data_IF_370485302876
#
_entry.id   IF_370485302876
#
_cell.length_a   1.000
_cell.length_b   1.000
_cell.length_c   1.000
_cell.angle_alpha   90.00
_cell.angle_beta   90.00
_cell.angle_gamma   90.00
#
_symmetry.space_group_name_H-M   'P 1'
#
loop_
_entity.id
_entity.type
_entity.pdbx_description
1 polymer ?
#
# COMPACT_ATOMS: atom_id res chain seq x y z
N UNK A 1 -63.77 -1.21 -34.13
CA UNK A 1 -62.93 -0.15 -34.94
C UNK A 1 -61.76 -0.01 -34.36
N UNK A 2 -60.68 -1.12 -34.46
CA UNK A 2 -60.01 -1.24 -35.56
C UNK A 2 -58.79 -0.48 -36.70
N UNK A 3 -57.87 -0.24 -36.06
CA UNK A 3 -57.16 0.63 -36.59
C UNK A 3 -55.81 0.26 -36.53
N UNK A 4 -54.83 -0.43 -37.17
CA UNK A 4 -53.85 -1.46 -36.74
C UNK A 4 -52.52 -0.07 -37.97
N UNK A 5 -51.25 -0.37 -37.38
CA UNK A 5 -50.25 0.01 -38.21
C UNK A 5 -49.15 1.04 -37.41
N UNK A 6 -47.96 1.08 -37.65
CA UNK A 6 -47.35 0.48 -37.96
C UNK A 6 -45.93 0.73 -36.78
N UNK A 7 -44.83 -0.22 -37.16
CA UNK A 7 -43.58 -0.21 -37.06
C UNK A 7 -42.74 0.56 -37.77
N UNK A 8 -41.18 1.05 -37.39
CA UNK A 8 -40.61 1.07 -38.70
C UNK A 8 -39.14 0.54 -38.13
N UNK A 9 -38.31 -0.11 -39.02
CA UNK A 9 -37.32 -1.10 -38.38
C UNK A 9 -35.85 -0.22 -38.51
N UNK A 10 -35.11 -0.61 -37.59
CA UNK A 10 -33.87 -0.11 -37.59
C UNK A 10 -32.70 0.10 -38.12
N UNK A 11 -32.63 1.51 -38.74
CA UNK A 11 -30.95 2.08 -39.37
C UNK A 11 -30.05 1.53 -39.15
N UNK A 12 -29.62 0.54 -39.40
CA UNK A 12 -27.80 -0.22 -39.89
C UNK A 12 -27.20 1.18 -40.41
N UNK A 13 -26.30 1.63 -39.49
CA UNK A 13 -25.71 2.46 -40.07
C UNK A 13 -24.04 1.50 -40.04
N UNK A 14 -23.90 1.28 -40.73
CA UNK A 14 -21.92 0.33 -42.08
C UNK A 14 -21.06 1.24 -41.84
N UNK A 15 -20.39 1.65 -40.21
CA UNK A 15 -19.07 2.71 -40.90
C UNK A 15 -17.89 1.26 -41.02
N UNK A 16 -17.74 1.25 -42.57
CA UNK A 16 -16.20 0.73 -42.31
C UNK A 16 -15.33 2.12 -42.98
N UNK A 17 -14.41 1.26 -41.70
CA UNK A 17 -12.92 2.39 -42.11
C UNK A 17 -11.93 1.75 -42.16
N UNK A 18 -10.86 2.19 -42.88
CA UNK A 18 -9.99 1.16 -44.07
C UNK A 18 -8.20 1.28 -43.09
N UNK A 19 -7.73 0.40 -43.22
CA UNK A 19 -6.13 -0.10 -42.62
C UNK A 19 -5.49 1.05 -42.96
N UNK A 20 -4.83 1.79 -41.80
CA UNK A 20 -3.30 2.67 -41.63
C UNK A 20 -2.78 1.23 -41.06
N UNK A 21 -1.59 0.54 -41.79
CA UNK A 21 -0.45 -0.09 -40.79
C UNK A 21 1.04 0.77 -40.54
N UNK A 22 1.42 1.46 -39.55
CA UNK A 22 2.58 2.23 -39.70
C UNK A 22 2.79 3.01 -38.25
N UNK A 23 3.22 2.42 -37.23
CA UNK A 23 4.03 2.72 -35.98
C UNK A 23 3.46 3.78 -34.67
N UNK A 24 3.37 3.09 -33.85
CA UNK A 24 3.95 3.50 -32.78
C UNK A 24 3.81 2.70 -31.45
N UNK A 25 5.31 2.43 -31.40
CA UNK A 25 5.51 1.36 -29.79
C UNK A 25 4.40 2.04 -28.97
N UNK A 26 3.62 0.75 -28.44
CA UNK A 26 2.67 1.22 -27.03
C UNK A 26 3.40 -0.13 -26.36
N UNK A 27 4.26 0.76 -25.95
CA UNK A 27 4.80 -0.23 -24.48
C UNK A 27 2.97 -0.22 -23.26
N UNK A 28 3.47 -1.73 -23.44
CA UNK A 28 2.11 -2.14 -22.09
C UNK A 28 2.27 -1.31 -21.00
N UNK A 29 1.91 -0.09 -20.28
CA UNK A 29 1.05 0.12 -19.38
C UNK A 29 0.24 -0.65 -19.12
N UNK A 30 0.20 -1.51 -18.62
CA UNK A 30 -1.07 -2.52 -18.34
C UNK A 30 -1.40 -1.62 -17.12
N UNK A 31 -3.40 -0.64 -17.67
CA UNK A 31 -3.93 0.29 -16.43
C UNK A 31 -4.08 -0.92 -15.50
N UNK A 32 -3.79 -0.58 -14.60
CA UNK A 32 -4.38 -1.24 -13.32
C UNK A 32 -5.95 -0.94 -13.05
N UNK A 33 -6.53 -1.44 -13.77
CA UNK A 33 -8.18 -1.59 -14.06
C UNK A 33 -8.71 -2.80 -13.81
N UNK A 34 -8.66 -3.07 -12.33
CA UNK A 34 -9.26 -3.94 -12.11
C UNK A 34 -10.91 -3.72 -11.24
N UNK A 35 -12.01 -3.98 -11.92
CA UNK A 35 -13.11 -3.51 -11.64
C UNK A 35 -13.83 -2.65 -11.80
N UNK A 36 -14.65 -2.81 -13.51
CA UNK A 36 -15.63 -2.19 -13.59
C UNK A 36 -17.09 -2.39 -12.42
N UNK A 37 -17.26 -1.64 -11.92
CA UNK A 37 -18.76 -1.29 -11.21
C UNK A 37 -19.38 -0.34 -10.98
N UNK A 38 -20.07 -0.23 -11.26
CA UNK A 38 -21.19 0.94 -11.46
C UNK A 38 -20.41 2.40 -10.90
N UNK A 39 -20.58 3.38 -11.32
CA UNK A 39 -20.48 4.72 -10.88
C UNK A 39 -21.03 5.58 -9.72
N UNK A 40 -22.13 4.62 -9.46
CA UNK A 40 -22.88 5.65 -7.82
C UNK A 40 -22.69 3.99 -7.02
N UNK A 41 -21.99 3.36 -6.94
CA UNK A 41 -20.99 2.18 -6.19
C UNK A 41 -19.78 2.15 -6.01
N UNK A 42 -19.06 2.69 -6.89
CA UNK A 42 -17.43 2.85 -6.84
C UNK A 42 -17.12 3.88 -6.23
N UNK A 43 -16.27 3.55 -4.72
CA UNK A 43 -16.34 4.56 -3.30
C UNK A 43 -15.25 5.72 -4.10
N UNK A 44 -16.15 6.71 -4.31
CA UNK A 44 -15.14 7.87 -4.97
C UNK A 44 -14.11 8.41 -3.97
N UNK A 45 -14.06 8.19 -2.88
CA UNK A 45 -13.09 8.51 -1.83
C UNK A 45 -12.62 7.56 -1.58
N UNK A 46 -12.69 6.14 -2.01
CA UNK A 46 -11.28 4.93 -1.24
C UNK A 46 -10.34 5.94 -0.71
N UNK A 47 -9.57 5.16 0.36
CA UNK A 47 -8.24 5.24 0.99
C UNK A 47 -7.19 5.14 -0.25
N UNK A 48 -6.19 5.43 0.16
CA UNK A 48 -4.89 5.60 -1.56
C UNK A 48 -3.85 5.23 -0.24
N UNK A 49 -2.89 4.39 -0.63
CA UNK A 49 -1.36 4.78 -0.65
C UNK A 49 -0.87 5.70 -1.29
N UNK A 50 -0.18 6.63 -1.09
CA UNK A 50 0.41 7.92 -2.03
C UNK A 50 1.81 7.85 -2.08
N UNK A 51 2.49 7.31 -3.20
CA UNK A 51 3.99 7.52 -3.25
C UNK A 51 4.38 8.22 -4.03
N UNK A 52 5.63 9.12 -3.83
CA UNK A 52 6.36 10.59 -4.48
C UNK A 52 6.06 9.71 -6.21
N UNK A 53 5.45 10.40 -7.61
CA UNK A 53 6.06 9.72 -8.45
C UNK A 53 7.19 11.30 -9.13
N UNK A 54 8.08 10.49 -9.79
CA UNK A 54 9.36 11.25 -10.71
C UNK A 54 8.78 11.93 -11.45
N UNK A 55 9.00 12.85 -11.55
CA UNK A 55 8.42 14.02 -12.81
C UNK A 55 9.98 14.39 -13.00
N UNK A 56 9.32 15.11 -14.29
CA UNK A 56 10.27 15.89 -15.14
C UNK A 56 10.79 16.98 -14.65
N UNK A 57 11.83 17.86 -14.96
CA UNK A 57 11.42 19.75 -14.50
C UNK A 57 10.59 20.08 -15.67
N UNK A 58 10.06 19.55 -17.05
CA UNK A 58 9.15 20.45 -17.84
C UNK A 58 7.82 20.26 -16.84
N UNK A 59 7.79 18.26 -16.78
CA UNK A 59 6.29 18.25 -15.89
C UNK A 59 5.82 19.44 -14.83
N UNK A 60 7.39 19.33 -13.84
CA UNK A 60 7.13 19.69 -12.50
C UNK A 60 6.42 21.62 -12.78
N UNK A 61 7.09 22.02 -13.73
CA UNK A 61 7.24 23.45 -14.68
C UNK A 61 5.40 23.46 -15.13
N UNK A 62 5.04 22.93 -15.89
CA UNK A 62 3.51 22.86 -16.22
C UNK A 62 2.81 23.00 -15.24
N UNK A 63 3.23 22.19 -13.59
CA UNK A 63 1.96 21.91 -12.79
C UNK A 63 2.04 22.96 -12.35
N UNK A 64 3.14 24.15 -12.26
CA UNK A 64 3.44 25.03 -11.10
C UNK A 64 2.43 26.16 -12.39
N UNK A 65 2.26 25.99 -13.21
CA UNK A 65 1.51 26.83 -13.88
C UNK A 65 0.35 26.92 -13.89
N UNK A 66 0.14 25.03 -14.01
CA UNK A 66 -1.62 25.12 -13.97
C UNK A 66 -2.36 25.14 -12.27
N UNK A 67 -1.74 24.92 -11.31
CA UNK A 67 -1.78 25.59 -10.11
C UNK A 67 -1.73 26.98 -9.56
N UNK A 68 -0.88 27.15 -10.47
CA UNK A 68 -0.90 29.32 -10.09
C UNK A 68 0.07 29.56 -9.11
N UNK A 69 -0.01 30.73 -8.67
CA UNK A 69 0.89 31.26 -7.97
C UNK A 69 0.92 30.81 -6.33
N UNK A 70 0.52 29.40 -6.01
CA UNK A 70 -0.05 28.92 -4.41
C UNK A 70 1.02 27.25 -4.52
N UNK A 71 1.46 27.20 -5.91
CA UNK A 71 2.50 26.13 -5.90
C UNK A 71 4.06 26.41 -6.22
N UNK A 72 4.94 26.07 -5.25
CA UNK A 72 6.42 26.39 -5.68
C UNK A 72 6.81 24.81 -6.55
N UNK A 73 5.85 24.01 -6.50
CA UNK A 73 6.48 22.68 -7.70
C UNK A 73 5.19 21.96 -7.87
N UNK A 74 4.70 21.06 -8.36
CA UNK A 74 4.00 19.54 -8.63
C UNK A 74 3.20 19.12 -7.01
N UNK A 75 2.31 19.09 -6.80
CA UNK A 75 1.71 18.69 -5.18
C UNK A 75 1.91 17.05 -5.34
N UNK A 76 3.23 16.97 -4.60
CA UNK A 76 3.69 15.51 -4.19
C UNK A 76 3.35 15.03 -2.78
N UNK A 77 3.39 14.36 -2.28
CA UNK A 77 4.17 13.64 -0.69
C UNK A 77 5.85 14.06 -0.46
N UNK A 78 6.13 14.74 0.28
CA UNK A 78 7.40 14.78 0.63
C UNK A 78 8.57 14.14 0.16
N UNK A 79 9.44 13.56 -0.23
CA UNK A 79 10.21 12.12 -0.70
C UNK A 79 10.42 11.81 0.37
N UNK A 80 9.82 11.06 1.18
CA UNK A 80 9.86 9.76 2.17
C UNK A 80 11.57 9.10 1.83
N UNK A 81 11.74 8.82 3.22
CA UNK A 81 12.90 7.50 3.00
C UNK A 81 11.55 6.05 2.37
N UNK A 82 11.15 5.81 1.18
CA UNK A 82 10.21 4.61 1.07
C UNK A 82 11.38 3.54 0.76
N UNK A 83 11.09 2.51 0.86
CA UNK A 83 11.84 1.28 0.37
C UNK A 83 11.42 0.61 -0.95
N UNK A 84 11.91 0.51 -1.86
CA UNK A 84 11.76 0.12 -3.64
C UNK A 84 10.59 -0.92 -3.45
N UNK A 85 10.32 -1.32 -4.12
CA UNK A 85 8.86 -2.50 -4.17
C UNK A 85 9.86 -3.53 -4.39
N UNK A 86 10.94 -3.52 -5.18
CA UNK A 86 12.04 -4.73 -5.22
C UNK A 86 13.21 -4.53 -4.46
N UNK A 87 13.22 -4.74 -2.77
CA UNK A 87 14.52 -5.03 -2.41
C UNK A 87 15.35 -6.12 -3.09
N UNK A 88 16.31 -5.44 -3.87
CA UNK A 88 17.31 -6.47 -4.51
C UNK A 88 18.31 -7.00 -3.81
N UNK A 89 18.86 -7.85 -3.64
CA UNK A 89 19.64 -9.00 -2.67
C UNK A 89 20.89 -8.62 -3.09
N UNK A 90 21.22 -8.21 -4.22
CA UNK A 90 22.33 -7.60 -4.70
C UNK A 90 23.09 -6.52 -4.49
N UNK A 91 22.01 -5.46 -4.02
CA UNK A 91 22.11 -4.34 -3.18
C UNK A 91 22.65 -4.52 -1.41
N UNK A 92 23.78 -4.58 -1.19
CA UNK A 92 24.02 -4.61 0.21
C UNK A 92 23.38 -4.17 1.55
N UNK A 93 22.20 -3.36 0.83
CA UNK A 93 21.19 -2.68 1.75
C UNK A 93 19.83 -3.15 1.64
N UNK A 94 20.02 -4.38 1.16
CA UNK A 94 18.73 -5.17 1.19
C UNK A 94 19.35 -6.77 1.22
N UNK A 95 20.13 -7.01 2.15
CA UNK A 95 20.58 -8.31 2.41
C UNK A 95 20.32 -8.94 3.19
N UNK A 96 18.98 -9.72 3.36
CA UNK A 96 17.87 -9.48 4.71
C UNK A 96 18.93 -11.70 4.76
N UNK A 97 18.48 -11.56 5.74
CA UNK A 97 19.04 -13.05 6.86
C UNK A 97 18.01 -14.09 7.70
N UNK A 98 18.38 -14.97 7.53
CA UNK A 98 16.97 -16.05 8.27
C UNK A 98 18.62 -16.05 9.11
N UNK A 99 18.36 -15.44 10.47
CA UNK A 99 18.93 -15.68 11.43
C UNK A 99 18.64 -17.23 12.46
N UNK A 100 20.39 -17.38 12.75
CA UNK A 100 20.03 -18.61 14.03
C UNK A 100 18.88 -18.37 15.27
N UNK A 101 18.42 -19.09 15.86
CA UNK A 101 17.53 -18.39 16.84
C UNK A 101 18.04 -17.94 17.89
N UNK A 102 17.65 -16.59 18.30
CA UNK A 102 18.03 -15.72 19.76
C UNK A 102 18.92 -14.76 18.94
N UNK A 103 19.38 -14.75 17.71
CA UNK A 103 20.15 -13.84 16.35
C UNK A 103 19.12 -12.90 16.04
N UNK A 104 19.63 -11.73 15.40
CA UNK A 104 18.75 -10.70 14.38
C UNK A 104 19.76 -10.47 13.23
N UNK A 105 19.13 -9.82 12.06
CA UNK A 105 19.89 -9.70 10.90
C UNK A 105 20.37 -8.33 11.26
N UNK A 106 22.03 -7.83 11.26
CA UNK A 106 22.49 -6.99 10.90
C UNK A 106 22.12 -5.71 10.26
N UNK A 107 21.69 -6.10 9.27
CA UNK A 107 21.62 -5.37 8.31
C UNK A 107 19.45 -5.23 7.91
N UNK A 108 18.94 -5.64 8.88
CA UNK A 108 17.41 -5.22 9.86
C UNK A 108 17.64 -3.81 9.09
N UNK A 109 16.04 -3.28 8.69
CA UNK A 109 15.78 -2.06 7.85
C UNK A 109 16.08 -0.81 8.97
N UNK A 110 16.30 0.41 9.02
CA UNK A 110 15.82 1.19 9.90
C UNK A 110 14.09 1.32 9.44
N UNK A 111 13.61 2.01 10.40
CA UNK A 111 11.72 3.10 10.12
C UNK A 111 12.16 3.38 8.65
N UNK A 112 11.12 3.05 7.95
CA UNK A 112 10.31 3.97 6.71
C UNK A 112 9.36 4.48 7.08
N UNK A 113 8.43 5.46 5.85
CA UNK A 113 7.10 6.25 6.07
C UNK A 113 6.55 5.94 4.54
N UNK A 114 5.47 5.96 4.96
CA UNK A 114 4.24 5.92 3.81
C UNK A 114 3.10 7.49 4.14
N UNK A 115 2.83 7.13 2.55
CA UNK A 115 1.51 8.27 3.02
C UNK A 115 0.40 7.53 2.60
N UNK A 116 -0.70 8.34 3.29
CA UNK A 116 -2.49 7.09 3.31
C UNK A 116 -2.97 8.55 3.15
N UNK A 117 -3.78 8.50 1.96
CA UNK A 117 -4.73 9.68 1.92
C UNK A 117 -6.24 8.90 1.53
N UNK A 118 -7.22 9.30 2.47
CA UNK A 118 -8.61 9.51 3.00
C UNK A 118 -9.47 10.46 2.81
N UNK A 119 -10.40 10.00 1.23
CA UNK A 119 -10.97 11.47 0.62
C UNK A 119 -12.23 11.22 1.24
N UNK A 120 -12.68 11.16 1.74
CA UNK A 120 -14.06 10.78 2.30
C UNK A 120 -14.60 11.35 3.24
N UNK A 121 -14.14 12.33 3.83
CA UNK A 121 -14.45 13.38 4.82
C UNK A 121 -15.99 14.02 4.73
N UNK A 122 -17.15 13.68 5.14
CA UNK A 122 -18.31 13.76 5.30
C UNK A 122 -18.98 14.86 5.70
N UNK A 123 -18.55 15.64 6.10
CA UNK A 123 -19.16 17.24 5.96
C UNK A 123 -18.79 17.18 7.81
N UNK A 124 -18.94 16.09 8.45
CA UNK A 124 -19.64 16.01 10.10
C UNK A 124 -18.40 15.69 10.56
N UNK A 125 -17.76 14.83 10.06
CA UNK A 125 -15.86 14.77 11.02
C UNK A 125 -15.08 14.68 9.42
N UNK A 126 -14.45 15.52 10.51
CA UNK A 126 -12.82 16.23 9.50
C UNK A 126 -11.84 14.85 8.89
N UNK A 127 -12.20 13.69 9.36
CA UNK A 127 -11.64 12.62 8.67
C UNK A 127 -12.11 11.18 9.07
N UNK A 128 -12.18 9.96 8.76
CA UNK A 128 -12.21 8.72 8.88
C UNK A 128 -10.88 8.01 9.62
N UNK A 129 -11.29 6.95 10.79
CA UNK A 129 -10.80 6.72 11.42
C UNK A 129 -9.68 5.37 10.37
N UNK A 130 -8.52 5.53 10.22
CA UNK A 130 -7.45 4.82 9.51
C UNK A 130 -7.18 3.45 10.14
N UNK A 131 -6.72 2.19 9.55
CA UNK A 131 -6.23 1.42 10.18
C UNK A 131 -5.38 0.65 8.87
N UNK A 132 -4.12 0.27 9.86
CA UNK A 132 -3.12 -0.43 9.13
C UNK A 132 -2.51 -1.52 9.29
N UNK A 133 -2.27 -2.80 8.40
CA UNK A 133 -1.49 -3.99 9.04
C UNK A 133 -0.38 -4.06 8.20
N UNK A 134 0.29 -5.45 8.79
CA UNK A 134 1.70 -5.58 7.54
C UNK A 134 1.25 -6.89 7.33
N UNK A 135 1.35 -7.85 6.41
CA UNK A 135 1.19 -9.19 5.79
C UNK A 135 2.31 -9.64 5.15
N UNK A 136 2.83 -10.71 5.83
CA UNK A 136 3.67 -11.38 5.05
C UNK A 136 3.25 -12.67 4.40
N UNK A 137 3.65 -12.46 3.12
CA UNK A 137 3.24 -13.99 2.34
C UNK A 137 1.72 -14.05 2.06
N UNK A 138 1.16 -12.89 1.96
CA UNK A 138 -0.28 -13.05 1.70
C UNK A 138 -0.78 -13.55 0.62
N UNK A 139 -1.43 -14.98 0.61
CA UNK A 139 -2.15 -15.92 -0.26
C UNK A 139 -3.48 -14.97 -0.21
N UNK A 140 -4.09 -14.61 -1.27
CA UNK A 140 -5.55 -14.51 -2.14
C UNK A 140 -6.34 -15.86 -1.75
N UNK A 141 -5.97 -17.05 -1.75
CA UNK A 141 -7.00 -17.72 -1.46
C UNK A 141 -6.70 -18.72 -0.56
N UNK A 142 -6.10 -18.12 0.62
CA UNK A 142 -5.99 -18.75 1.79
C UNK A 142 -7.52 -18.71 2.00
N UNK A 143 -8.06 -19.57 3.11
CA UNK A 143 -8.90 -19.04 4.12
C UNK A 143 -9.00 -18.55 5.53
N UNK A 144 -7.48 -18.55 5.79
CA UNK A 144 -7.17 -17.70 6.79
C UNK A 144 -6.28 -16.53 6.19
N UNK A 145 -6.56 -15.58 5.92
CA UNK A 145 -5.58 -14.54 5.66
C UNK A 145 -5.20 -13.79 6.68
N UNK A 146 -5.99 -13.96 7.86
CA UNK A 146 -5.22 -13.12 9.36
C UNK A 146 -3.83 -14.06 9.71
N UNK A 147 -3.95 -15.16 9.16
CA UNK A 147 -3.08 -16.02 9.88
C UNK A 147 -1.23 -14.89 9.42
N UNK A 148 -1.39 -14.51 8.05
CA UNK A 148 -0.55 -13.90 7.92
C UNK A 148 0.19 -12.49 7.89
N UNK A 149 -0.51 -11.98 9.03
CA UNK A 149 -0.26 -11.14 9.57
C UNK A 149 0.73 -10.84 10.77
N UNK A 150 2.24 -9.71 10.20
CA UNK A 150 2.99 -9.70 10.79
C UNK A 150 3.79 -8.20 11.71
N UNK A 151 4.45 -8.23 12.24
CA UNK A 151 5.33 -7.25 12.69
C UNK A 151 4.53 -6.50 13.20
N UNK A 152 3.28 -6.76 14.39
CA UNK A 152 2.39 -6.16 15.02
C UNK A 152 2.97 -5.42 16.51
N UNK A 153 4.33 -5.33 16.86
CA UNK A 153 4.68 -4.33 17.14
C UNK A 153 5.61 -3.09 16.80
N UNK A 154 5.47 -3.00 15.43
CA UNK A 154 6.04 -1.90 14.72
C UNK A 154 4.80 -1.27 13.96
N UNK A 155 3.46 -2.13 13.68
CA UNK A 155 2.35 -1.25 13.24
C UNK A 155 1.10 -2.14 14.10
N UNK A 156 0.61 -1.64 15.35
CA UNK A 156 -0.62 -2.46 15.46
C UNK A 156 -2.19 -1.99 15.01
N UNK A 157 -2.46 -3.27 14.41
CA UNK A 157 -3.39 -3.00 13.32
C UNK A 157 -4.81 -2.84 14.12
N UNK A 158 -4.74 -2.70 15.45
CA UNK A 158 -6.06 -2.34 16.72
C UNK A 158 -5.97 -0.91 16.64
N UNK A 159 -5.08 -0.29 16.73
CA UNK A 159 -4.05 0.77 16.92
C UNK A 159 -5.28 2.08 15.33
N UNK A 160 -6.03 3.28 15.58
CA UNK A 160 -5.91 3.95 14.63
C UNK A 160 -4.86 5.10 14.07
N UNK A 161 -4.62 4.67 13.17
CA UNK A 161 -3.63 5.89 12.43
C UNK A 161 -3.50 7.64 13.26
N UNK A 162 -2.96 8.09 13.33
CA UNK A 162 -3.31 9.34 13.95
C UNK A 162 -3.94 9.56 13.32
N UNK A 163 -4.19 11.33 13.19
CA UNK A 163 -5.36 11.88 12.50
C UNK A 163 -3.85 12.54 11.75
N UNK A 164 -4.12 13.51 10.26
CA UNK A 164 -2.77 13.87 9.94
C UNK A 164 -2.30 14.88 11.02
N UNK A 165 -1.41 15.40 11.81
CA UNK A 165 -0.45 15.81 12.57
C UNK A 165 -0.81 17.18 11.87
N UNK A 166 -1.52 18.34 12.34
CA UNK A 166 -1.04 19.75 12.20
C UNK A 166 0.12 19.72 11.59
N UNK A 167 0.76 19.51 10.74
CA UNK A 167 2.07 19.21 9.99
C UNK A 167 3.10 19.85 10.81
N UNK A 168 4.21 19.11 11.77
CA UNK A 168 5.47 19.92 12.19
C UNK A 168 5.44 21.69 11.17
N UNK A 169 5.07 22.97 12.05
CA UNK A 169 4.75 24.04 11.44
C UNK A 169 5.93 24.07 10.44
N UNK A 170 5.51 24.18 9.02
CA UNK A 170 6.39 23.97 7.70
C UNK A 170 6.67 22.97 7.18
N UNK A 171 5.93 21.98 7.43
CA UNK A 171 5.50 20.85 6.53
C UNK A 171 3.76 21.01 6.18
N UNK A 172 3.69 21.01 4.61
CA UNK A 172 2.53 21.81 4.53
C UNK A 172 2.97 20.85 2.31
N UNK A 173 1.71 20.17 2.57
CA UNK A 173 2.12 19.26 1.12
C UNK A 173 2.05 20.28 -0.15
N UNK A 174 2.89 20.91 -0.77
CA UNK A 174 2.76 22.07 -1.58
C UNK A 174 1.21 21.71 -2.42
N UNK A 175 0.43 22.31 -2.45
CA UNK A 175 -0.68 22.74 -3.38
C UNK A 175 -1.72 20.99 -3.63
N UNK A 176 -1.50 20.38 -2.58
CA UNK A 176 -2.50 19.53 -1.77
C UNK A 176 -3.45 19.88 -1.04
N UNK A 177 -5.04 19.93 -1.20
CA UNK A 177 -6.22 20.43 -0.60
C UNK A 177 -5.58 19.56 0.94
N UNK A 178 -5.34 20.86 2.05
CA UNK A 178 -5.48 20.47 3.66
C UNK A 178 -7.08 19.34 3.57
N UNK A 179 -6.94 18.57 4.46
CA UNK A 179 -5.71 17.89 5.15
C UNK A 179 -6.02 16.45 4.76
N UNK A 180 -6.38 15.67 3.42
CA UNK A 180 -6.28 14.06 3.62
C UNK A 180 -5.28 13.42 3.98
N UNK A 181 -4.34 13.95 4.01
CA UNK A 181 -2.83 12.91 3.57
C UNK A 181 -1.96 12.82 5.90
N UNK A 182 -2.11 11.32 6.01
CA UNK A 182 -1.56 11.06 6.88
C UNK A 182 -0.05 10.56 6.44
N UNK A 183 0.59 10.59 7.69
CA UNK A 183 1.85 9.38 7.39
C UNK A 183 1.62 8.06 8.41
N UNK A 184 2.29 7.18 7.50
CA UNK A 184 1.87 5.94 8.43
C UNK A 184 3.42 5.72 8.47
N UNK A 185 4.34 5.59 9.72
CA UNK A 185 5.04 4.85 10.06
C UNK A 185 5.46 3.97 10.14
N UNK A 186 6.38 3.10 9.56
CA UNK A 186 6.80 1.87 9.89
C UNK A 186 7.67 1.43 10.80
N UNK A 187 7.94 1.39 12.18
CA UNK A 187 8.55 0.53 12.87
C UNK A 187 8.36 2.39 13.90
N UNK A 188 9.20 1.94 15.00
CA UNK A 188 8.94 2.66 16.03
C UNK A 188 10.26 3.81 16.44
N UNK A 189 11.52 3.14 15.66
CA UNK A 189 12.85 4.45 15.83
C UNK A 189 13.58 3.48 16.95
N UNK A 190 13.48 2.58 17.92
CA UNK A 190 13.88 2.54 18.79
C UNK A 190 14.58 0.52 18.37
N UNK A 191 14.02 0.14 17.26
CA UNK A 191 14.58 -1.11 16.57
C UNK A 191 14.32 -1.39 15.72
N UNK A 192 14.71 -1.53 14.43
CA UNK A 192 15.08 -2.00 12.86
C UNK A 192 14.59 -3.09 13.61
N UNK A 193 13.48 -3.48 12.04
CA UNK A 193 12.81 -4.41 11.69
C UNK A 193 13.51 -5.02 10.50
N UNK A 194 13.69 -6.17 11.37
CA UNK A 194 13.87 -7.30 10.74
C UNK A 194 13.04 -8.18 9.88
N UNK A 195 13.21 -8.25 8.61
CA UNK A 195 12.25 -8.20 7.64
C UNK A 195 11.93 -9.71 7.74
N UNK A 196 13.63 -11.01 8.14
CA UNK A 196 13.20 -12.54 8.20
C UNK A 196 13.10 -13.17 9.39
N UNK A 197 13.59 -12.24 10.44
CA UNK A 197 13.17 -12.64 11.79
C UNK A 197 12.28 -12.06 12.77
N UNK A 198 11.61 -12.53 13.54
CA UNK A 198 10.49 -12.27 14.60
C UNK A 198 9.19 -11.77 13.87
N UNK A 199 8.83 -12.33 12.80
CA UNK A 199 7.81 -11.68 12.33
C UNK A 199 6.30 -11.65 12.43
N UNK A 200 6.85 -12.38 14.31
CA UNK A 200 5.53 -12.10 14.96
C UNK A 200 4.64 -12.95 14.94
N UNK A 201 4.58 -14.03 13.64
CA UNK A 201 3.69 -14.93 13.24
C UNK A 201 4.50 -16.39 13.90
N UNK A 202 3.78 -18.26 14.59
CA UNK A 202 4.51 -18.86 15.10
C UNK A 202 5.49 -19.68 15.15
N UNK A 203 5.82 -18.95 13.77
CA UNK A 203 7.37 -19.91 13.08
C UNK A 203 8.52 -18.95 14.16
N UNK A 204 8.42 -17.50 14.01
CA UNK A 204 9.69 -16.68 14.63
C UNK A 204 9.90 -16.23 13.27
N UNK A 205 10.76 -16.94 12.63
CA UNK A 205 11.44 -16.82 11.43
C UNK A 205 10.70 -16.96 10.19
N UNK A 206 11.19 -16.19 8.93
CA UNK A 206 10.81 -16.90 7.28
C UNK A 206 11.39 -17.89 6.91
N UNK A 207 11.71 -18.77 6.20
CA UNK A 207 12.47 -19.58 6.05
C UNK A 207 13.14 -19.02 4.72
N UNK A 208 14.37 -19.64 4.32
CA UNK A 208 15.03 -18.90 3.19
C UNK A 208 15.15 -19.03 1.85
N UNK A 209 14.29 -17.49 0.77
CA UNK A 209 13.82 -17.58 -0.20
C UNK A 209 13.30 -16.10 0.02
N UNK A 210 12.19 -16.18 -1.75
CA UNK A 210 11.99 -14.66 -1.79
C UNK A 210 10.44 -14.59 -1.17
N UNK A 211 9.92 -13.45 -0.69
CA UNK A 211 8.90 -13.34 0.43
C UNK A 211 8.36 -12.15 0.16
N UNK A 212 6.98 -11.86 0.21
CA UNK A 212 6.39 -10.44 -0.03
C UNK A 212 6.23 -9.47 1.37
N UNK A 213 6.07 -8.89 1.55
CA UNK A 213 5.41 -7.87 2.52
C UNK A 213 3.86 -6.84 2.16
N UNK A 214 3.36 -7.19 2.52
CA UNK A 214 2.41 -6.47 1.66
C UNK A 214 1.40 -5.21 2.93
N UNK A 215 1.78 -3.99 2.55
CA UNK A 215 1.01 -3.17 3.78
C UNK A 215 -0.18 -2.88 3.41
N UNK A 216 -0.98 -3.12 4.39
CA UNK A 216 -2.74 -3.10 3.96
C UNK A 216 -3.17 -1.96 4.46
N UNK A 217 -4.00 -0.52 3.96
CA UNK A 217 -4.57 0.24 4.93
C UNK A 217 -6.13 -0.03 4.83
N UNK A 218 -6.88 0.19 6.05
CA UNK A 218 -8.22 0.89 5.24
C UNK A 218 -9.60 1.83 6.32
N UNK A 219 -9.84 2.13 6.09
CA UNK A 219 -10.81 3.47 6.10
C UNK A 219 -11.76 2.89 7.68
N UNK A 220 -11.63 1.41 7.64
CA UNK A 220 -12.73 0.71 8.80
C UNK A 220 -12.12 -0.27 9.62
N UNK A 221 -13.00 -0.69 10.68
CA UNK A 221 -12.23 -1.40 11.67
C UNK A 221 -12.27 -3.16 10.53
N UNK A 222 -11.51 -3.84 10.75
CA UNK A 222 -11.53 -4.87 10.25
C UNK A 222 -12.48 -5.66 10.13
N UNK A 223 -13.01 -6.66 9.49
CA UNK A 223 -13.77 -7.50 9.24
C UNK A 223 -13.99 -8.78 10.55
N UNK A 224 -14.88 -8.33 11.07
CA UNK A 224 -15.40 -8.87 12.33
C UNK A 224 -17.04 -10.21 11.96
N UNK A 225 -16.32 -11.01 12.50
CA UNK A 225 -17.42 -12.32 12.64
C UNK A 225 -17.78 -12.75 13.97
N UNK A 226 -19.41 -12.89 14.35
CA UNK A 226 -19.60 -13.82 15.08
C UNK A 226 -19.09 -15.26 15.49
N UNK A 227 -18.47 -15.27 16.51
CA UNK A 227 -18.39 -16.65 17.02
C UNK A 227 -19.02 -16.92 18.06
N UNK A 228 -20.20 -17.69 18.54
CA UNK A 228 -20.65 -17.98 19.47
C UNK A 228 -21.01 -17.08 20.97
N UNK A 229 -21.44 -15.83 20.13
CA UNK A 229 -21.90 -14.97 20.62
C UNK A 229 -20.72 -13.53 20.97
N UNK A 230 -19.43 -13.93 20.62
CA UNK A 230 -18.30 -12.69 21.11
C UNK A 230 -17.80 -12.65 19.41
N UNK A 231 -17.86 -11.19 18.87
CA UNK A 231 -16.95 -10.78 17.39
C UNK A 231 -15.67 -11.19 17.60
N UNK A 232 -14.74 -12.56 16.73
CA UNK A 232 -13.69 -12.13 16.21
C UNK A 232 -13.04 -11.65 14.80
N UNK A 233 -12.37 -10.77 15.25
CA UNK A 233 -11.72 -9.25 14.45
C UNK A 233 -10.52 -10.31 13.90
N UNK A 234 -10.86 -10.13 12.53
CA UNK A 234 -9.81 -10.55 11.68
C UNK A 234 -8.96 -9.71 11.33
N UNK A 235 -7.84 -8.98 11.64
CA UNK A 235 -6.78 -8.22 11.24
C UNK A 235 -6.03 -8.33 9.85
N UNK A 236 -6.22 -7.21 9.01
CA UNK A 236 -5.52 -7.55 7.63
C UNK A 236 -6.58 -7.54 6.61
N UNK A 237 -8.05 -8.08 7.02
CA UNK A 237 -9.03 -8.08 6.23
C UNK A 237 -10.35 -7.16 6.00
N UNK A 238 -10.29 -6.27 5.05
CA UNK A 238 -11.12 -5.16 4.87
C UNK A 238 -12.70 -5.72 5.25
N UNK A 239 -13.60 -4.87 5.93
CA UNK A 239 -14.76 -5.27 6.14
C UNK A 239 -15.84 -4.73 4.92
N UNK A 240 -15.52 -5.29 3.51
CA UNK A 240 -16.27 -4.62 2.52
C UNK A 240 -18.01 -5.02 2.89
N UNK A 241 -18.29 -5.96 3.43
CA UNK A 241 -19.46 -6.08 4.09
C UNK A 241 -20.23 -4.79 4.75
N UNK A 242 -19.43 -4.20 5.53
CA UNK A 242 -19.70 -3.04 6.27
C UNK A 242 -18.98 -1.61 5.09
N UNK A 243 -19.16 -1.98 4.33
CA UNK A 243 -18.49 -0.94 2.91
C UNK A 243 -17.05 -0.20 3.31
N UNK A 244 -15.88 -0.90 3.83
CA UNK A 244 -14.72 -0.62 4.07
C UNK A 244 -14.41 -0.22 2.60
N UNK A 245 -13.38 0.69 2.71
CA UNK A 245 -12.00 0.83 1.72
C UNK A 245 -11.03 0.83 2.10
N UNK A 246 -10.03 0.14 1.16
CA UNK A 246 -8.37 -0.16 1.41
C UNK A 246 -7.82 0.16 -0.06
N UNK A 247 -6.31 -0.01 0.35
CA UNK A 247 -5.78 0.32 -0.72
C UNK A 247 -4.17 -0.48 0.27
N UNK A 248 -3.53 -1.57 -1.03
CA UNK A 248 -2.29 -1.87 -0.57
C UNK A 248 -1.51 -1.61 -1.58
N UNK A 249 -0.08 -1.61 -0.80
CA UNK A 249 1.44 -1.92 -1.08
C UNK A 249 2.08 -3.23 -1.07
N UNK A 250 2.38 -3.49 -2.28
CA UNK A 250 3.86 -4.97 -1.83
C UNK A 250 5.08 -4.64 -2.50
N UNK A 251 5.78 -5.29 -1.34
CA UNK A 251 7.26 -5.34 -1.44
C UNK A 251 7.61 -6.80 -1.32
N UNK A 252 8.70 -7.08 -2.63
CA UNK A 252 9.14 -8.04 -2.65
C UNK A 252 10.75 -8.02 -1.83
N UNK A 253 11.01 -9.16 -1.16
CA UNK A 253 12.53 -9.33 -0.44
C UNK A 253 12.56 -10.51 -0.55
N UNK A 254 14.05 -10.99 -0.68
CA UNK A 254 14.94 -12.02 -0.06
C UNK A 254 15.59 -12.43 0.85
N UNK A 255 15.30 -13.31 1.85
CA UNK A 255 16.03 -14.16 3.06
C UNK A 255 16.89 -14.98 2.72
N UNK A 256 18.20 -14.65 2.98
CA UNK A 256 19.63 -15.47 3.08
C UNK A 256 19.45 -16.62 3.93
N UNK A 257 19.87 -17.63 3.75
CA UNK A 257 20.22 -18.44 4.99
C UNK A 257 21.57 -18.06 6.17
N UNK A 258 21.13 -17.47 7.10
CA UNK A 258 22.47 -17.04 7.66
C UNK A 258 23.30 -18.18 8.44
N UNK A 259 22.65 -19.27 8.49
CA UNK A 259 23.24 -20.36 8.72
C UNK A 259 24.84 -21.39 8.00
N UNK A 260 24.62 -20.74 6.75
CA UNK A 260 25.28 -21.28 5.68
C UNK A 260 26.31 -20.49 5.46
N UNK A 261 28.03 -20.82 5.66
CA UNK A 261 28.89 -20.09 5.77
C UNK A 261 29.19 -19.38 4.19
N UNK A 262 29.83 -18.29 4.17
CA UNK A 262 30.06 -17.18 2.94
C UNK A 262 28.35 -17.02 2.39
N UNK A 263 27.40 -16.91 2.96
CA UNK A 263 26.08 -16.22 2.43
C UNK A 263 26.41 -15.17 2.62
N UNK A 264 26.99 -14.31 3.27
CA UNK A 264 26.99 -12.47 3.30
C UNK A 264 25.96 -12.31 4.39
N UNK A 265 25.74 -13.09 5.31
CA UNK A 265 24.77 -12.68 6.45
C UNK A 265 25.79 -12.49 7.41
N UNK A 266 24.67 -10.80 8.31
CA UNK A 266 25.19 -10.42 9.33
C UNK A 266 24.48 -10.77 10.45
N UNK A 267 24.52 -12.07 11.13
CA UNK A 267 23.59 -12.50 12.10
C UNK A 267 24.41 -12.47 13.42
N UNK A 268 23.65 -11.02 13.89
CA UNK A 268 24.16 -10.33 15.61
C UNK A 268 23.27 -11.05 16.79
N UNK A 269 24.46 -11.38 17.60
CA UNK A 269 23.97 -11.82 18.92
C UNK A 269 23.29 -10.04 20.02
N UNK A 270 21.76 -10.49 20.46
CA UNK A 270 21.30 -9.07 21.23
C UNK A 270 22.26 -8.61 22.23
N UNK A 271 23.11 -9.25 22.86
CA UNK A 271 23.95 -8.92 23.84
C UNK A 271 25.72 -8.44 22.92
N UNK A 272 25.77 -8.29 22.06
CA UNK A 272 26.97 -7.92 21.42
C UNK A 272 26.72 -6.24 21.27
N UNK A 273 27.17 -5.05 22.05
CA UNK A 273 27.41 -3.90 21.99
C UNK A 273 27.89 -3.63 20.26
N UNK A 274 27.15 -3.06 19.77
CA UNK A 274 27.43 -2.16 18.30
C UNK A 274 28.77 -1.18 18.41
#
# INVERSE_FOLDING_TARGET
MSTARRSPAPLRVLIALALAPGALLLGCLLPDTVGVSNEDESNRHAVRIVEPTAITMDADDECVVACGMQCSGCPQPPIPQNLPHFLDPTNGEYNFCTCPQGQYDGNAQPRWELYVEDRDGDGQDIYDDLYAALQVDYDLDSEKPWETIAYTEFIDPRARLPPPELQAVGEQPIGRPDPFLRRLQIGDGTRDIDLCNNTGQSAGSLTPGYHTLRVIVTDRPWFSRADGGDGIVQEGVPDFASGASYDALTYVFHCADGSQEGSGCDCRNPDDPS
#
